data_IF_723335585789
#
_entry.id   IF_723335585789
#
_cell.length_a   1.000
_cell.length_b   1.000
_cell.length_c   1.000
_cell.angle_alpha   90.00
_cell.angle_beta   90.00
_cell.angle_gamma   90.00
#
_symmetry.space_group_name_H-M   'P 1'
#
loop_
_entity.id
_entity.type
_entity.pdbx_description
1 polymer ?
#
# COMPACT_ATOMS: atom_id res chain seq x y z
N UNK A 1 7.48 12.14 6.40
CA UNK A 1 6.82 11.33 7.38
C UNK A 1 5.54 10.82 7.09
N UNK A 2 5.13 9.35 7.61
CA UNK A 2 3.88 8.82 7.15
C UNK A 2 2.70 8.57 8.45
N UNK A 3 2.07 8.95 9.06
CA UNK A 3 1.48 8.75 9.45
C UNK A 3 -0.42 7.73 9.06
N UNK A 4 -0.77 6.71 9.97
CA UNK A 4 -1.80 5.68 9.67
C UNK A 4 -2.91 5.91 11.11
N UNK A 5 -4.04 6.21 10.85
CA UNK A 5 -4.61 5.78 11.97
C UNK A 5 -5.88 4.64 11.74
N UNK A 6 -5.91 3.91 12.00
CA UNK A 6 -6.37 2.03 12.00
C UNK A 6 -7.63 1.97 12.90
N UNK A 7 -7.57 2.54 14.28
CA UNK A 7 -9.13 2.68 15.12
C UNK A 7 -9.68 3.62 14.76
N UNK A 8 -11.01 3.26 13.96
CA UNK A 8 -11.80 4.55 13.64
C UNK A 8 -11.85 4.35 11.99
N UNK A 9 -12.11 5.38 11.71
CA UNK A 9 -11.91 5.21 9.90
C UNK A 9 -10.92 5.73 9.67
N UNK A 10 -10.54 4.60 8.64
CA UNK A 10 -8.68 4.49 8.14
C UNK A 10 -8.42 5.69 7.55
N UNK A 11 -7.27 6.30 7.80
CA UNK A 11 -6.92 7.83 8.06
C UNK A 11 -5.38 7.72 7.34
N UNK A 12 -5.19 7.92 6.56
CA UNK A 12 -3.91 8.33 5.99
C UNK A 12 -2.99 9.81 5.67
N UNK A 13 -2.21 9.98 6.42
CA UNK A 13 -1.36 11.47 6.16
C UNK A 13 -0.13 11.47 5.72
N UNK A 14 0.47 11.69 4.88
CA UNK A 14 1.60 11.87 4.30
C UNK A 14 2.36 13.26 4.01
N UNK A 15 3.71 13.70 5.00
CA UNK A 15 3.80 14.75 4.66
C UNK A 15 3.39 15.59 5.26
N UNK A 16 2.40 15.28 6.47
CA UNK A 16 1.97 16.55 6.63
C UNK A 16 0.27 17.00 6.18
N UNK A 17 0.03 15.67 5.38
CA UNK A 17 -1.42 16.67 4.41
C UNK A 17 -2.24 14.87 4.59
N UNK A 18 -3.47 14.74 4.73
CA UNK A 18 -4.56 13.89 4.13
C UNK A 18 -3.88 13.29 2.81
N UNK A 19 -3.43 12.11 2.92
CA UNK A 19 -3.56 11.42 1.94
C UNK A 19 -4.63 10.48 1.33
N UNK A 20 -5.50 10.79 0.16
CA UNK A 20 -6.40 10.28 -0.52
C UNK A 20 -6.33 9.24 -1.41
N UNK A 21 -6.41 7.96 -0.85
CA UNK A 21 -6.44 6.83 -1.88
C UNK A 21 -7.95 6.68 -2.81
N UNK A 22 -8.07 6.57 -4.34
CA UNK A 22 -8.76 6.54 -5.02
C UNK A 22 -10.37 5.04 -4.69
N UNK A 23 -9.46 3.82 -4.32
CA UNK A 23 -9.85 2.85 -3.41
C UNK A 23 -9.81 2.27 -1.89
N UNK A 24 -10.35 1.87 -1.07
CA UNK A 24 -10.85 1.27 0.24
C UNK A 24 -8.92 0.76 0.45
N UNK A 25 -9.24 -0.18 -0.98
CA UNK A 25 -8.14 -1.87 -0.63
C UNK A 25 -6.39 -1.17 -0.89
N UNK A 26 -6.30 0.35 -1.69
CA UNK A 26 -4.76 1.10 -1.41
C UNK A 26 -4.41 1.10 -0.51
N UNK A 27 -5.55 1.78 0.45
CA UNK A 27 -5.14 2.42 1.71
C UNK A 27 -4.72 1.06 2.85
N UNK A 28 -6.02 0.01 2.87
CA UNK A 28 -5.34 -1.19 3.44
C UNK A 28 -4.16 -1.77 3.11
N UNK A 29 -3.78 -1.60 2.07
CA UNK A 29 -2.61 -2.02 1.38
C UNK A 29 -1.34 -1.40 2.46
N UNK A 30 -1.34 -0.11 2.48
CA UNK A 30 -0.19 1.01 2.84
C UNK A 30 -0.71 0.76 4.33
N UNK A 31 -1.73 0.43 5.19
CA UNK A 31 -1.92 -0.07 6.24
C UNK A 31 -1.38 -1.66 6.66
N UNK A 32 -1.83 -2.29 5.83
CA UNK A 32 -0.98 -3.51 6.18
C UNK A 32 0.54 -3.84 6.67
N UNK A 33 1.22 -2.91 5.59
CA UNK A 33 2.46 -2.54 5.14
C UNK A 33 3.43 -1.94 6.48
N UNK A 34 2.49 -1.13 6.97
CA UNK A 34 2.75 -0.31 7.84
C UNK A 34 2.81 -0.80 9.33
N UNK A 35 1.84 -1.50 9.67
CA UNK A 35 1.77 -2.72 10.82
C UNK A 35 2.62 -3.70 10.84
N UNK A 36 2.76 -3.97 9.89
CA UNK A 36 4.05 -5.44 9.26
C UNK A 36 4.99 -5.23 9.67
N UNK A 37 6.09 -4.07 8.74
CA UNK A 37 7.06 -3.45 9.05
C UNK A 37 8.13 -4.16 8.85
N UNK A 38 7.57 -5.08 7.35
CA UNK A 38 8.42 -5.73 6.87
C UNK A 38 8.31 -6.27 5.18
N UNK A 39 8.90 -6.73 4.17
CA UNK A 39 8.81 -6.58 3.17
C UNK A 39 8.13 -7.98 2.74
N UNK A 40 6.77 -7.88 2.02
CA UNK A 40 5.89 -9.13 1.24
C UNK A 40 5.90 -8.93 -0.01
N UNK A 41 5.40 -10.37 -0.11
CA UNK A 41 5.47 -10.87 -1.68
C UNK A 41 4.22 -10.14 -2.30
N UNK A 42 4.59 -9.65 -3.54
CA UNK A 42 3.53 -9.48 -4.27
C UNK A 42 2.22 -10.45 -4.35
N UNK A 43 2.10 -11.55 -4.65
CA UNK A 43 1.24 -12.70 -4.59
C UNK A 43 0.89 -13.18 -3.10
N UNK A 44 1.26 -12.52 -2.15
CA UNK A 44 0.91 -13.00 -0.93
C UNK A 44 -0.07 -11.01 -0.67
N UNK A 45 0.26 -10.37 -1.06
CA UNK A 45 -0.57 -9.27 -0.70
C UNK A 45 -1.55 -9.14 -1.89
N UNK A 46 -2.09 -9.78 -2.86
CA UNK A 46 -2.73 -9.74 -3.96
C UNK A 46 -3.76 -10.82 -3.26
N UNK A 47 -3.04 -11.75 -2.98
CA UNK A 47 -4.17 -12.86 -2.35
C UNK A 47 -4.58 -12.68 -0.68
N UNK A 48 -4.35 -11.58 -0.34
CA UNK A 48 -4.40 -11.21 0.93
C UNK A 48 -5.94 -10.35 0.85
N UNK A 49 -5.70 -9.42 -0.21
CA UNK A 49 -6.48 -8.33 -0.14
C UNK A 49 -7.38 -8.56 -1.33
N UNK A 50 -7.36 -9.14 -2.17
CA UNK A 50 -8.25 -9.24 -3.53
C UNK A 50 -8.35 -11.18 -3.35
N UNK A 51 -8.30 -11.77 -2.44
CA UNK A 51 -8.63 -13.22 -2.74
C UNK A 51 -9.98 -13.80 -2.97
N UNK A 52 -10.99 -12.77 -3.66
CA UNK A 52 -12.41 -13.69 -4.19
C UNK A 52 -12.48 -12.99 -5.03
N UNK A 53 -11.68 -13.32 -6.00
CA UNK A 53 -11.45 -13.08 -7.97
C UNK A 53 -10.29 -13.89 -8.24
N UNK A 54 -10.15 -14.49 -9.36
CA UNK A 54 -9.03 -14.83 -9.49
C UNK A 54 -7.18 -14.32 -9.66
N UNK A 55 -6.84 -14.79 -9.73
CA UNK A 55 -4.99 -14.95 -9.07
C UNK A 55 -4.69 -13.70 -10.59
N UNK A 56 -4.75 -13.57 -11.50
CA UNK A 56 -5.05 -13.05 -12.47
C UNK A 56 -5.41 -11.29 -12.29
N UNK A 57 -6.89 -10.90 -11.82
CA UNK A 57 -7.44 -10.15 -11.82
C UNK A 57 -7.06 -9.52 -9.98
N UNK A 58 -6.62 -10.66 -9.24
CA UNK A 58 -6.00 -9.94 -7.57
C UNK A 58 -4.54 -9.44 -8.00
N UNK A 59 -3.31 -9.81 -8.92
CA UNK A 59 -2.55 -9.72 -9.59
C UNK A 59 -2.65 -8.03 -10.16
N UNK A 60 -3.24 -7.95 -10.93
CA UNK A 60 -3.52 -6.78 -11.63
C UNK A 60 -4.25 -5.60 -11.09
N UNK A 61 -5.07 -5.87 -9.81
CA UNK A 61 -5.22 -5.05 -8.49
C UNK A 61 -4.20 -5.04 -7.88
N UNK A 62 -3.55 -5.16 -7.20
CA UNK A 62 -2.09 -4.88 -6.47
C UNK A 62 -1.43 -3.82 -7.15
N UNK A 63 -1.34 -4.29 -8.86
CA UNK A 63 -0.42 -3.59 -9.53
C UNK A 63 -0.81 -2.12 -9.47
N UNK A 64 -2.19 -2.10 -9.75
CA UNK A 64 -2.63 -0.50 -9.83
C UNK A 64 -2.96 -0.06 -8.59
N UNK A 65 -3.05 -0.77 -7.48
CA UNK A 65 -2.70 -0.23 -6.38
C UNK A 65 -1.51 0.43 -5.80
N UNK A 66 -0.38 -0.40 -5.98
CA UNK A 66 0.92 0.04 -5.84
C UNK A 66 1.18 1.36 -7.06
N UNK A 67 0.56 1.32 -8.13
CA UNK A 67 0.84 2.69 -9.01
C UNK A 67 -0.43 4.04 -8.55
N UNK A 68 -1.10 3.73 -8.17
CA UNK A 68 -1.54 4.87 -7.39
C UNK A 68 -1.00 5.35 -6.33
N UNK A 69 -0.63 4.09 -5.80
CA UNK A 69 0.53 4.94 -4.43
C UNK A 69 1.54 5.76 -4.48
N UNK A 70 2.21 4.97 -5.55
CA UNK A 70 3.67 5.76 -5.90
C UNK A 70 3.38 7.52 -6.35
N UNK A 71 2.01 7.45 -7.28
CA UNK A 71 1.93 8.61 -7.85
C UNK A 71 1.59 9.37 -7.04
N UNK A 72 0.22 9.20 -5.92
CA UNK A 72 -0.29 10.00 -4.86
C UNK A 72 0.75 10.39 -4.01
N UNK A 73 1.78 9.63 -4.26
CA UNK A 73 3.21 9.90 -2.84
C UNK A 73 4.46 10.84 -3.40
N UNK A 74 4.12 10.79 -5.02
CA UNK A 74 5.23 11.59 -5.40
C UNK A 74 5.58 13.18 -5.16
N UNK A 75 6.55 13.48 -4.91
CA UNK A 75 8.16 12.73 -5.32
C UNK A 75 8.51 11.59 -4.68
N UNK A 76 7.95 12.00 -3.15
CA UNK A 76 8.92 10.99 -2.44
C UNK A 76 8.51 9.36 -2.44
N UNK A 77 9.55 8.53 -2.68
CA UNK A 77 9.32 6.77 -2.45
C UNK A 77 8.68 6.61 -0.99
N UNK A 78 7.63 6.67 -1.07
CA UNK A 78 6.72 5.70 0.10
C UNK A 78 6.76 4.36 -0.01
N UNK A 79 7.04 3.90 -1.17
CA UNK A 79 6.80 1.94 -1.62
C UNK A 79 8.60 1.54 -2.23
N UNK A 80 9.24 0.96 -1.12
CA UNK A 80 10.24 0.28 -2.20
C UNK A 80 10.01 -1.24 -2.84
N UNK A 81 10.13 -1.60 -4.20
CA UNK A 81 10.00 -2.93 -4.41
C UNK A 81 11.15 -3.05 -5.09
N UNK A 82 11.73 -4.64 -4.89
CA UNK A 82 12.70 -5.17 -5.02
C UNK A 82 12.31 -6.73 -5.41
N UNK A 83 12.32 -6.88 -6.42
CA UNK A 83 11.90 -8.23 -7.24
C UNK A 83 10.03 -8.12 -7.01
N UNK A 84 9.89 -9.13 -6.67
CA UNK A 84 8.75 -9.73 -5.94
C UNK A 84 8.22 -9.19 -4.53
N UNK A 85 9.21 -8.48 -3.98
CA UNK A 85 8.85 -8.28 -2.40
C UNK A 85 8.52 -6.85 -2.87
N UNK A 86 7.60 -5.99 -1.43
CA UNK A 86 7.03 -4.66 -1.86
C UNK A 86 7.05 -4.59 -0.33
N UNK A 87 7.54 -2.84 0.33
CA UNK A 87 7.54 -2.50 1.71
C UNK A 87 7.50 -1.36 1.39
N UNK A 88 7.30 -0.98 2.98
CA UNK A 88 7.20 0.78 3.36
C UNK A 88 8.53 1.55 2.62
N UNK A 89 8.95 2.31 2.23
CA UNK A 89 10.39 2.59 2.62
C UNK A 89 10.63 3.24 4.07
N UNK A 90 11.51 3.10 4.21
CA UNK A 90 12.00 3.70 6.25
C UNK A 90 12.20 5.24 6.00
N UNK A 91 10.91 5.70 7.05
CA UNK A 91 11.67 6.98 7.00
C UNK A 91 12.54 7.38 7.87
N UNK A 92 14.03 7.93 7.45
CA UNK A 92 14.52 8.14 8.11
C UNK A 92 14.25 9.29 9.07
#
# INVERSE_FOLDING_TARGET
MIKIWLLGNLRIEFEGQDLYLPYQKAAALLAYLAVSGKAHNRRKLAALLWGNVDDSRAQNSLRNALFVIRRETAPVELLRTERDLVSLARSA
#
